data_IF_469440655198
#
_entry.id   IF_469440655198
#
_cell.length_a   1.000
_cell.length_b   1.000
_cell.length_c   1.000
_cell.angle_alpha   90.00
_cell.angle_beta   90.00
_cell.angle_gamma   90.00
#
_symmetry.space_group_name_H-M   'P 1'
#
loop_
_entity.id
_entity.type
_entity.pdbx_description
1 polymer ?
#
# COMPACT_ATOMS: atom_id res chain seq x y z
N UNK A 1 -5.27 20.55 2.23
CA UNK A 1 -5.82 19.32 1.79
C UNK A 1 -4.99 18.25 3.67
N UNK A 2 -6.39 17.61 3.96
CA UNK A 2 -6.24 16.74 4.73
C UNK A 2 -5.29 15.41 4.36
N UNK A 3 -3.82 15.06 4.58
CA UNK A 3 -2.53 14.45 4.02
C UNK A 3 -3.10 13.08 4.41
N UNK A 4 -4.12 12.53 3.54
CA UNK A 4 -4.78 11.22 3.63
C UNK A 4 -3.46 10.01 2.87
N UNK A 5 -3.71 8.54 4.00
CA UNK A 5 -2.67 7.72 3.81
C UNK A 5 -3.31 6.86 3.51
N UNK A 6 -3.13 5.90 2.54
CA UNK A 6 -4.10 4.75 1.83
C UNK A 6 -3.23 3.44 2.25
N UNK A 7 -4.21 2.97 2.91
CA UNK A 7 -3.82 1.43 4.18
C UNK A 7 -4.49 0.42 3.25
N UNK A 8 -5.25 0.49 2.69
CA UNK A 8 -6.03 -0.57 1.66
C UNK A 8 -6.95 -0.30 0.94
N UNK A 9 -7.33 -1.51 0.39
CA UNK A 9 -8.81 -1.06 -0.80
C UNK A 9 -9.83 -1.92 0.05
N UNK A 10 -11.12 -1.49 -0.06
CA UNK A 10 -12.36 -2.44 -0.15
C UNK A 10 -12.58 -3.64 -1.55
N UNK A 11 -12.24 -5.04 -1.08
CA UNK A 11 -12.27 -5.81 -1.95
C UNK A 11 -13.60 -6.33 -2.42
N UNK A 12 -14.15 -6.90 -1.56
CA UNK A 12 -15.64 -7.24 -1.40
C UNK A 12 -15.98 -7.69 0.09
N UNK A 13 -17.65 -7.55 0.14
CA UNK A 13 -18.57 -7.61 1.12
C UNK A 13 -18.41 -9.06 2.20
N UNK A 14 -18.73 -9.14 3.10
CA UNK A 14 -18.23 -10.31 4.16
C UNK A 14 -19.59 -10.37 5.13
N UNK A 15 -20.02 -11.84 5.23
CA UNK A 15 -21.48 -12.33 6.22
C UNK A 15 -22.66 -11.18 6.02
N UNK A 16 -23.63 -10.71 6.74
CA UNK A 16 -24.52 -10.23 6.46
C UNK A 16 -24.46 -8.83 7.66
N UNK A 17 -23.59 -8.66 8.37
CA UNK A 17 -23.46 -7.96 9.55
C UNK A 17 -23.10 -6.11 9.11
N UNK A 18 -22.56 -6.24 7.66
CA UNK A 18 -22.11 -4.64 7.24
C UNK A 18 -20.42 -4.98 7.10
N UNK A 19 -20.09 -6.21 7.37
CA UNK A 19 -18.62 -6.69 7.47
C UNK A 19 -17.96 -5.96 5.68
N UNK A 20 -16.53 -5.75 5.88
CA UNK A 20 -16.31 -5.92 4.47
C UNK A 20 -14.84 -6.26 4.36
N UNK A 21 -14.30 -7.17 3.58
CA UNK A 21 -13.07 -7.71 3.54
C UNK A 21 -12.02 -6.53 2.88
N UNK A 22 -10.60 -6.49 3.21
CA UNK A 22 -9.52 -4.72 2.79
C UNK A 22 -8.33 -5.94 2.44
N UNK A 23 -8.26 -5.49 1.20
CA UNK A 23 -6.89 -6.25 0.40
C UNK A 23 -5.88 -4.73 1.50
N UNK A 24 -4.91 -5.11 2.06
CA UNK A 24 -3.81 -4.10 2.81
C UNK A 24 -2.81 -3.62 1.76
N UNK A 25 -2.38 -2.03 1.44
CA UNK A 25 -1.47 -1.85 0.78
C UNK A 25 -0.29 -0.88 1.71
N UNK A 26 0.07 -1.91 2.67
CA UNK A 26 0.71 -1.76 4.13
C UNK A 26 1.28 -3.06 4.21
N UNK A 27 2.55 -2.61 4.66
CA UNK A 27 3.74 -3.81 4.95
C UNK A 27 2.91 -4.32 6.37
N UNK A 28 2.42 -4.08 7.32
CA UNK A 28 2.07 -4.40 8.51
C UNK A 28 0.87 -4.29 8.51
N UNK A 29 0.00 -5.44 8.59
CA UNK A 29 -1.23 -5.98 8.35
C UNK A 29 -1.78 -5.59 10.17
N UNK A 30 -1.09 -5.80 11.16
CA UNK A 30 -1.23 -5.79 12.08
C UNK A 30 -1.76 -4.08 12.97
N UNK A 31 -0.90 -3.33 11.99
CA UNK A 31 -1.08 -1.62 12.19
C UNK A 31 -2.85 -1.54 12.28
N UNK A 32 -4.01 -2.44 11.16
CA UNK A 32 -4.90 -1.93 11.08
C UNK A 32 -5.18 -2.56 12.41
N UNK A 33 -4.92 -3.33 13.72
CA UNK A 33 -5.86 -3.16 14.77
C UNK A 33 -5.86 -2.01 15.65
N UNK A 34 -5.08 -1.69 15.83
CA UNK A 34 -4.84 0.22 16.31
C UNK A 34 -5.76 1.09 15.57
N UNK A 35 -6.45 0.94 14.22
CA UNK A 35 -6.90 2.04 13.50
C UNK A 35 -8.20 2.42 14.07
N UNK A 36 -8.79 3.46 15.05
CA UNK A 36 -10.07 3.18 15.60
C UNK A 36 -10.94 4.04 14.77
N UNK A 37 -10.67 4.66 13.36
CA UNK A 37 -10.96 6.13 12.37
C UNK A 37 -10.38 5.35 11.09
N UNK A 38 -11.48 5.51 10.28
CA UNK A 38 -10.76 5.07 8.85
C UNK A 38 -11.71 6.01 7.92
N UNK A 39 -11.30 6.20 6.26
CA UNK A 39 -11.82 7.07 5.87
C UNK A 39 -12.04 6.12 4.36
N UNK A 40 -13.21 6.32 3.92
CA UNK A 40 -13.73 5.90 2.50
C UNK A 40 -13.48 6.56 1.51
N UNK A 41 -12.84 6.47 0.53
CA UNK A 41 -12.90 7.09 -1.09
C UNK A 41 -13.96 6.93 -1.54
N UNK A 42 -15.02 7.56 -1.80
CA UNK A 42 -16.10 6.97 -2.20
C UNK A 42 -16.42 8.42 -4.07
N UNK A 43 -17.31 7.68 -4.83
CA UNK A 43 -17.91 8.67 -5.89
C UNK A 43 -18.36 9.66 -5.16
N UNK A 44 -19.07 9.56 -4.14
CA UNK A 44 -19.71 10.39 -3.46
C UNK A 44 -19.69 11.31 -2.54
N UNK A 45 -18.21 11.21 -2.27
CA UNK A 45 -17.30 12.14 -1.22
C UNK A 45 -16.88 11.09 -0.17
N UNK A 46 -15.95 11.61 1.01
CA UNK A 46 -15.14 10.65 2.06
C UNK A 46 -16.38 10.64 2.61
N UNK A 47 -16.34 8.97 3.19
CA UNK A 47 -16.61 8.58 4.42
C UNK A 47 -15.95 8.16 5.27
N UNK A 48 -16.12 8.85 6.66
CA UNK A 48 -15.64 8.56 8.08
C UNK A 48 -16.34 7.52 8.45
N UNK A 49 -15.50 6.92 8.69
CA UNK A 49 -16.02 5.18 9.55
C UNK A 49 -14.96 4.79 11.09
N UNK A 50 -15.90 4.61 11.90
CA UNK A 50 -15.56 3.82 13.48
C UNK A 50 -15.08 2.63 12.76
N UNK A 51 -14.08 2.09 13.35
CA UNK A 51 -13.63 0.32 13.21
C UNK A 51 -14.27 0.43 14.62
N UNK A 52 -15.19 -0.95 14.77
CA UNK A 52 -15.63 -1.84 15.70
C UNK A 52 -14.84 -3.13 16.32
N UNK A 53 -14.60 -3.43 15.10
CA UNK A 53 -13.12 -4.79 14.87
C UNK A 53 -12.72 -5.26 13.62
N UNK A 54 -11.20 -5.33 13.80
CA UNK A 54 -10.27 -6.37 13.00
C UNK A 54 -10.08 -7.39 12.81
N UNK A 55 -10.17 -8.13 12.01
CA UNK A 55 -9.91 -9.83 12.12
C UNK A 55 -8.93 -10.33 11.10
N UNK A 56 -8.02 -10.49 11.20
CA UNK A 56 -7.15 -11.62 10.50
C UNK A 56 -7.74 -12.71 9.56
N UNK A 57 -8.03 -13.27 8.02
CA UNK A 57 -8.49 -14.28 7.77
C UNK A 57 -7.25 -14.86 7.52
N UNK A 58 -7.35 -15.87 7.58
CA UNK A 58 -6.53 -17.13 6.97
C UNK A 58 -7.40 -17.82 6.04
N UNK A 59 -7.30 -17.51 4.91
CA UNK A 59 -8.29 -18.57 4.02
C UNK A 59 -7.49 -19.70 3.81
N UNK A 60 -8.23 -20.81 3.74
CA UNK A 60 -8.44 -22.21 3.96
C UNK A 60 -8.39 -22.42 2.38
N UNK A 61 -6.90 -22.60 1.52
CA UNK A 61 -6.48 -22.87 0.57
C UNK A 61 -7.08 -24.54 0.00
N UNK A 62 -8.08 -24.62 0.04
CA UNK A 62 -8.55 -25.86 -0.14
C UNK A 62 -9.01 -26.54 -1.53
N UNK A 63 -9.02 -25.43 -2.49
CA UNK A 63 -9.45 -25.99 -3.87
C UNK A 63 -8.88 -25.22 -4.89
N UNK A 64 -8.07 -25.20 -4.76
CA UNK A 64 -7.19 -24.40 -6.07
C UNK A 64 -6.08 -25.09 -6.28
N UNK A 65 -5.95 -25.54 -7.85
CA UNK A 65 -4.14 -26.39 -7.68
C UNK A 65 -3.14 -25.70 -7.67
N UNK A 66 -1.99 -25.99 -7.06
CA UNK A 66 -0.69 -25.21 -6.58
C UNK A 66 0.40 -25.30 -7.42
N UNK A 67 0.10 -25.55 -8.58
CA UNK A 67 0.80 -25.17 -9.81
C UNK A 67 0.46 -24.20 -10.58
N UNK A 68 -1.07 -23.56 -10.28
CA UNK A 68 -1.50 -22.55 -11.19
C UNK A 68 -0.72 -20.75 -10.88
N UNK A 69 -0.56 -20.02 -11.62
CA UNK A 69 -0.22 -18.76 -11.49
C UNK A 69 -1.87 -17.83 -10.64
N UNK A 70 -3.10 -18.11 -10.72
CA UNK A 70 -3.79 -18.20 -9.76
C UNK A 70 -3.69 -18.72 -8.00
N UNK A 71 -2.96 -19.39 -8.15
CA UNK A 71 -2.71 -20.05 -6.90
C UNK A 71 -1.60 -19.23 -5.87
N UNK A 72 -0.74 -19.04 -6.86
CA UNK A 72 0.60 -17.58 -6.09
C UNK A 72 -0.19 -16.24 -6.10
N UNK A 73 -0.96 -15.69 -6.83
CA UNK A 73 -1.26 -14.34 -6.60
C UNK A 73 -2.45 -14.59 -5.63
N UNK A 74 -3.43 -15.73 -5.36
CA UNK A 74 -3.88 -16.13 -4.11
C UNK A 74 -3.40 -16.15 -3.15
N UNK A 75 -2.29 -16.80 -3.23
CA UNK A 75 -1.49 -16.88 -1.77
C UNK A 75 -0.74 -15.54 -1.32
N UNK A 76 -0.50 -14.55 -1.91
CA UNK A 76 -0.41 -13.34 -1.54
C UNK A 76 -1.56 -12.59 -1.17
N UNK A 77 -2.53 -12.48 -1.79
CA UNK A 77 -3.83 -12.19 -1.04
C UNK A 77 -4.55 -12.66 0.34
N UNK A 78 -4.84 -13.98 0.33
CA UNK A 78 -5.22 -14.79 1.49
C UNK A 78 -4.38 -14.48 2.64
N UNK A 79 -2.91 -14.34 2.61
CA UNK A 79 -1.92 -13.57 3.91
C UNK A 79 -2.19 -12.32 3.98
N UNK A 80 -2.85 -11.70 3.24
CA UNK A 80 -2.72 -10.22 3.58
C UNK A 80 -4.28 -9.36 3.60
N UNK A 81 -5.39 -10.61 3.98
CA UNK A 81 -6.81 -9.68 3.37
C UNK A 81 -7.41 -9.74 5.26
N UNK A 82 -7.60 -8.59 5.52
CA UNK A 82 -8.70 -8.11 7.09
C UNK A 82 -10.13 -8.12 6.90
N UNK A 83 -10.34 -8.39 7.69
CA UNK A 83 -12.38 -8.05 7.70
C UNK A 83 -12.19 -6.95 8.60
N UNK A 84 -12.98 -6.07 8.28
CA UNK A 84 -13.43 -4.96 9.11
C UNK A 84 -15.24 -4.33 9.18
N UNK A 85 -15.53 -4.15 10.64
CA UNK A 85 -16.61 -3.78 10.70
C UNK A 85 -16.80 -2.79 11.41
N UNK A 86 -17.63 -1.78 10.70
CA UNK A 86 -17.87 -0.10 11.09
C UNK A 86 -18.94 -0.45 11.97
N UNK A 87 -18.70 0.34 12.69
CA UNK A 87 -20.28 0.07 13.69
C UNK A 87 -21.81 0.73 12.67
N UNK A 88 -21.47 1.87 11.95
CA UNK A 88 -22.52 2.58 11.16
C UNK A 88 -23.42 1.74 9.92
N UNK A 89 -23.00 0.06 10.09
CA UNK A 89 -23.38 -0.74 9.48
C UNK A 89 -23.60 -1.59 9.82
N UNK A 90 -24.79 -1.81 9.67
CA UNK A 90 -25.54 -3.67 10.22
C UNK A 90 -25.89 -4.18 8.88
N UNK A 91 -25.74 -3.82 7.99
CA UNK A 91 -26.30 -4.79 6.74
C UNK A 91 -25.47 -4.83 5.54
N UNK A 92 -25.90 -6.08 4.87
CA UNK A 92 -24.51 -6.33 3.53
C UNK A 92 -24.61 -5.46 2.20
N UNK A 93 -25.85 -5.00 2.24
CA UNK A 93 -26.75 -4.06 0.72
C UNK A 93 -26.09 -2.65 1.52
N UNK A 94 -25.36 -2.15 2.47
CA UNK A 94 -25.33 -1.17 2.99
C UNK A 94 -23.90 -0.58 2.41
N UNK A 95 -23.10 -1.97 2.59
CA UNK A 95 -21.53 -1.94 2.39
C UNK A 95 -21.30 -2.18 1.15
N UNK A 96 -22.00 -3.23 0.22
CA UNK A 96 -21.71 -3.59 -1.14
C UNK A 96 -21.36 -2.31 -2.39
N UNK A 97 -21.45 -1.23 -1.96
CA UNK A 97 -21.37 -0.05 -2.82
C UNK A 97 -20.00 0.20 -2.48
N UNK A 98 -19.32 0.29 -1.29
CA UNK A 98 -18.13 0.63 -1.22
C UNK A 98 -17.28 -0.66 -1.74
N UNK A 99 -17.51 -1.86 -2.56
CA UNK A 99 -16.23 -2.19 -3.25
C UNK A 99 -15.28 -1.37 -4.15
N UNK A 100 -14.08 -1.92 -4.33
CA UNK A 100 -13.31 -1.23 -5.41
C UNK A 100 -12.67 0.64 -4.51
N UNK A 101 -13.32 0.81 -2.93
CA UNK A 101 -13.22 1.90 -2.61
C UNK A 101 -11.75 2.04 -1.93
N UNK A 102 -11.18 2.89 -1.79
CA UNK A 102 -9.93 2.92 -1.11
C UNK A 102 -10.10 3.44 0.20
N UNK A 103 -9.55 3.27 1.43
CA UNK A 103 -9.26 2.94 2.81
C UNK A 103 -8.22 3.85 3.03
N UNK A 104 -8.27 4.90 3.25
CA UNK A 104 -7.05 5.98 3.84
C UNK A 104 -7.68 6.23 5.30
N UNK A 105 -6.78 6.38 6.07
CA UNK A 105 -6.37 7.22 7.76
C UNK A 105 -5.94 8.73 7.42
N UNK A 106 -5.95 9.62 8.46
CA UNK A 106 -5.23 10.68 8.48
C UNK A 106 -3.91 10.61 8.69
N UNK A 107 -2.83 11.22 8.32
CA UNK A 107 -1.79 11.39 9.30
C UNK A 107 -1.66 11.32 10.69
N UNK A 108 -2.12 11.73 11.28
CA UNK A 108 -2.67 11.89 12.57
C UNK A 108 -3.06 10.49 13.30
N UNK A 109 -3.33 9.79 12.27
CA UNK A 109 -4.27 8.53 13.29
C UNK A 109 -3.62 7.77 12.35
N UNK A 110 -2.86 7.97 11.48
CA UNK A 110 -1.55 6.87 10.74
C UNK A 110 -0.38 6.31 12.34
N UNK A 111 0.10 5.10 12.25
CA UNK A 111 0.46 4.61 13.11
C UNK A 111 2.03 4.88 12.84
N UNK A 112 2.61 5.03 14.30
CA UNK A 112 4.11 5.82 13.79
C UNK A 112 4.98 4.36 13.06
N UNK A 113 5.92 5.02 12.09
CA UNK A 113 7.33 4.09 11.47
C UNK A 113 8.00 3.59 12.48
N UNK A 114 8.14 2.45 12.24
CA UNK A 114 9.35 1.89 12.66
C UNK A 114 10.73 2.27 12.04
N UNK A 115 11.96 2.25 12.49
CA UNK A 115 13.12 2.63 11.89
C UNK A 115 12.94 2.02 10.70
N UNK A 116 13.51 2.65 9.33
CA UNK A 116 13.71 2.35 8.06
C UNK A 116 12.38 2.11 7.20
N UNK A 117 11.13 2.23 7.72
CA UNK A 117 9.61 2.19 7.51
C UNK A 117 9.22 3.44 6.63
N UNK A 118 8.87 3.70 5.68
CA UNK A 118 8.44 4.97 5.15
C UNK A 118 6.86 4.36 4.69
N UNK A 119 6.17 5.80 4.17
CA UNK A 119 4.63 5.91 3.24
C UNK A 119 5.39 6.09 2.30
N UNK A 120 4.69 5.06 1.35
CA UNK A 120 4.78 5.45 -0.19
C UNK A 120 4.84 7.08 -0.73
N UNK A 121 3.46 7.31 -0.45
CA UNK A 121 3.27 8.85 -0.65
C UNK A 121 4.07 9.75 -0.33
N UNK A 122 5.14 9.43 0.48
CA UNK A 122 6.48 10.63 1.29
C UNK A 122 7.54 9.90 0.24
N UNK A 123 7.47 9.37 -0.66
CA UNK A 123 8.82 9.26 -1.63
C UNK A 123 8.88 9.92 -2.77
N UNK A 124 7.30 10.64 -3.57
CA UNK A 124 7.90 11.43 -4.71
C UNK A 124 8.04 12.55 -4.34
N UNK A 125 8.85 13.38 -5.14
CA UNK A 125 9.87 14.62 -4.96
C UNK A 125 11.19 14.10 -4.40
N UNK A 126 11.72 12.84 -3.69
CA UNK A 126 12.89 12.29 -2.89
C UNK A 126 13.89 12.94 -4.08
N UNK A 127 15.48 13.10 -3.55
CA UNK A 127 16.47 12.99 -4.95
C UNK A 127 17.03 11.38 -4.62
N UNK A 128 17.21 10.91 -5.91
CA UNK A 128 17.76 9.51 -5.87
C UNK A 128 19.51 9.16 -5.96
N UNK A 129 20.39 9.11 -5.40
CA UNK A 129 21.47 8.55 -5.35
C UNK A 129 21.79 7.54 -5.54
N UNK A 130 23.25 7.60 -6.25
CA UNK A 130 23.57 5.75 -7.14
C UNK A 130 24.51 5.55 -5.17
N UNK A 131 24.20 4.89 -4.90
CA UNK A 131 24.73 4.27 -3.81
C UNK A 131 26.39 4.47 -3.84
N UNK A 132 26.63 3.61 -5.19
CA UNK A 132 28.12 3.02 -5.68
C UNK A 132 29.09 4.75 -5.83
N UNK A 133 28.30 5.39 -6.48
CA UNK A 133 29.11 6.67 -6.93
C UNK A 133 29.00 7.79 -6.32
N UNK A 134 28.06 8.42 -5.18
CA UNK A 134 27.60 9.16 -4.85
C UNK A 134 26.88 10.13 -5.36
N UNK A 135 26.29 9.82 -7.26
CA UNK A 135 26.12 11.20 -7.82
C UNK A 135 24.24 11.11 -7.71
N UNK A 136 23.93 12.04 -7.99
CA UNK A 136 22.46 12.40 -7.93
C UNK A 136 21.88 11.62 -9.53
N UNK A 137 21.36 10.54 -9.48
CA UNK A 137 20.29 10.31 -10.95
C UNK A 137 19.54 11.05 -11.36
N UNK A 138 18.61 11.44 -10.05
CA UNK A 138 17.39 12.32 -10.38
C UNK A 138 16.36 12.17 -9.56
N UNK A 139 15.29 12.15 -9.39
CA UNK A 139 13.98 12.54 -8.47
C UNK A 139 12.74 11.59 -8.57
N UNK A 140 12.81 10.68 -8.04
CA UNK A 140 11.17 10.05 -7.48
C UNK A 140 10.01 11.20 -7.84
N UNK A 141 9.27 10.85 -9.10
CA UNK A 141 8.09 11.59 -10.03
C UNK A 141 6.92 10.76 -9.11
N UNK A 142 7.31 9.18 -8.98
CA UNK A 142 5.94 8.60 -8.72
C UNK A 142 6.23 7.07 -8.46
N UNK A 143 5.06 6.34 -7.92
CA UNK A 143 5.54 5.17 -7.13
C UNK A 143 4.14 4.16 -7.49
N UNK A 144 5.10 2.93 -8.40
CA UNK A 144 3.58 2.43 -9.36
C UNK A 144 3.95 1.11 -7.73
N UNK A 145 2.83 0.87 -7.33
CA UNK A 145 2.22 -0.25 -6.66
C UNK A 145 1.37 -1.61 -8.01
N UNK A 146 2.69 -2.73 -7.80
CA UNK A 146 2.60 -4.06 -8.54
C UNK A 146 2.49 -5.00 -7.51
N UNK A 147 1.95 -5.80 -8.30
CA UNK A 147 1.57 -7.09 -7.77
C UNK A 147 2.99 -8.22 -6.72
N UNK A 148 3.81 -7.79 -7.24
CA UNK A 148 5.17 -8.40 -7.05
C UNK A 148 6.17 -7.51 -6.36
N UNK A 149 6.31 -6.01 -6.36
CA UNK A 149 7.03 -5.29 -5.90
C UNK A 149 6.76 -3.89 -6.31
N UNK A 150 6.94 -3.12 -5.38
CA UNK A 150 6.87 -1.14 -6.04
C UNK A 150 7.90 -1.08 -7.16
N UNK A 151 7.36 -0.05 -7.81
CA UNK A 151 8.75 0.45 -8.67
C UNK A 151 8.42 1.83 -8.47
N UNK A 152 9.76 2.26 -8.15
CA UNK A 152 10.23 3.93 -8.48
C UNK A 152 10.43 4.18 -9.85
N UNK A 153 9.22 5.39 -10.04
CA UNK A 153 9.50 5.93 -11.22
C UNK A 153 10.50 7.59 -11.32
N UNK A 154 11.66 7.59 -11.98
CA UNK A 154 12.35 8.66 -11.51
C UNK A 154 13.03 9.06 -12.76
N UNK A 155 12.99 10.71 -12.52
CA UNK A 155 13.02 11.68 -13.86
C UNK A 155 14.48 12.01 -13.60
N UNK A 156 15.73 11.37 -14.45
CA UNK A 156 16.61 11.54 -14.56
C UNK A 156 17.45 13.65 -14.68
N UNK A 157 18.30 13.77 -14.74
CA UNK A 157 18.92 15.01 -14.91
C UNK A 157 18.76 15.83 -16.11
N UNK A 158 18.67 14.45 -16.94
CA UNK A 158 18.29 14.57 -18.75
C UNK A 158 16.81 14.91 -19.66
N UNK A 159 16.04 14.16 -18.24
CA UNK A 159 14.44 14.13 -18.82
C UNK A 159 13.85 12.92 -19.17
N UNK A 160 14.94 12.17 -18.35
CA UNK A 160 14.68 10.39 -19.65
C UNK A 160 13.55 9.94 -18.31
N UNK A 161 12.77 9.42 -18.54
CA UNK A 161 12.25 7.89 -17.20
C UNK A 161 12.74 7.16 -17.08
N UNK A 162 12.88 6.78 -16.00
CA UNK A 162 13.69 5.37 -15.73
C UNK A 162 12.43 4.54 -14.30
N UNK A 163 12.92 3.13 -14.43
CA UNK A 163 11.78 2.60 -13.73
C UNK A 163 12.69 1.57 -12.46
N UNK A 164 13.16 1.86 -11.53
CA UNK A 164 13.60 1.40 -10.11
C UNK A 164 12.55 0.15 -9.13
N UNK A 165 13.24 -1.06 -9.57
CA UNK A 165 12.45 -1.72 -8.85
C UNK A 165 12.62 -1.68 -7.26
N UNK A 166 11.69 -1.56 -6.05
CA UNK A 166 11.97 -1.50 -5.04
C UNK A 166 12.22 -2.92 -4.50
N UNK A 167 13.36 -3.24 -4.40
CA UNK A 167 14.04 -4.38 -3.56
C UNK A 167 15.12 -4.44 -3.39
N UNK A 168 15.52 -5.00 -2.33
CA UNK A 168 16.76 -5.27 -1.16
C UNK A 168 18.53 -4.82 -2.41
N UNK A 169 17.93 -4.88 -3.21
CA UNK A 169 19.49 -5.31 -4.59
C UNK A 169 19.77 -4.20 -5.10
N UNK A 170 18.52 -3.45 -5.92
CA UNK A 170 18.34 -1.95 -6.26
C UNK A 170 18.19 -0.36 -5.09
N UNK A 171 17.13 -0.82 -4.00
CA UNK A 171 17.03 0.15 -3.28
C UNK A 171 17.35 -0.12 -1.90
N UNK A 172 18.66 0.81 -1.90
CA UNK A 172 19.08 0.24 -0.75
C UNK A 172 18.71 1.24 0.53
N UNK A 173 18.18 2.53 0.53
CA UNK A 173 17.98 3.19 2.03
C UNK A 173 16.93 4.22 1.08
N UNK A 174 15.36 4.36 1.83
CA UNK A 174 14.87 5.23 1.66
C UNK A 174 15.02 6.26 2.84
N UNK A 175 15.00 7.54 2.77
CA UNK A 175 14.89 8.63 4.06
C UNK A 175 14.12 9.75 3.73
N UNK A 176 12.71 9.40 3.33
CA UNK A 176 11.61 10.41 3.51
C UNK A 176 11.88 11.45 4.09
N UNK A 177 12.44 11.91 5.29
CA UNK A 177 12.34 13.46 6.14
C UNK A 177 13.62 14.03 5.43
N UNK A 178 14.69 13.02 5.44
CA UNK A 178 15.94 13.86 4.28
C UNK A 178 15.49 13.87 2.96
N UNK A 179 14.50 13.58 2.02
CA UNK A 179 13.81 13.32 0.91
C UNK A 179 15.07 12.77 0.53
N UNK A 180 15.69 11.56 0.62
CA UNK A 180 17.10 10.94 -0.03
C UNK A 180 16.40 9.70 0.10
N UNK A 181 16.55 9.12 -1.78
CA UNK A 181 17.22 7.78 -1.87
C UNK A 181 18.47 7.43 -2.31
N UNK A 182 18.50 6.18 -2.23
CA UNK A 182 19.67 5.76 -2.31
C UNK A 182 19.22 4.30 -2.57
N UNK A 183 20.08 4.63 -3.86
CA UNK A 183 19.75 3.30 -5.13
C UNK A 183 21.22 2.33 -5.81
N UNK A 184 21.29 1.42 -5.78
CA UNK A 184 22.39 0.55 -6.44
C UNK A 184 21.56 0.47 -8.06
N UNK A 185 22.59 0.99 -8.80
CA UNK A 185 21.90 1.17 -10.47
C UNK A 185 22.26 -0.56 -11.28
N UNK A 186 21.55 -1.44 -11.11
CA UNK A 186 21.76 -2.84 -11.53
C UNK A 186 22.06 -2.25 -12.87
N UNK A 187 22.64 -3.50 -13.13
CA UNK A 187 22.87 -3.25 -15.40
C UNK A 187 21.44 -3.39 -16.12
N UNK A 188 21.28 -2.48 -16.86
CA UNK A 188 20.69 -2.26 -17.75
C UNK A 188 19.05 -1.65 -17.07
N UNK A 189 19.05 -0.68 -15.96
CA UNK A 189 18.32 0.26 -15.20
C UNK A 189 18.28 1.78 -15.99
N UNK A 190 19.15 2.00 -16.09
CA UNK A 190 19.77 3.35 -17.26
C UNK A 190 20.92 2.86 -18.55
N UNK A 191 20.01 3.07 -19.48
CA UNK A 191 21.15 3.19 -20.59
C UNK A 191 22.00 4.55 -21.23
#
# INVERSE_FOLDING_TARGET
MEDLLRIGVVTTTHGIKGEVKVFPTTDDIKRFKKCDEVILITKEGNITLHVESVKEMKETMQSIPSDSKEFETMQNIANLSNNYYAEEFNNINDVERFRKCDLMVTRDNALPLKEGQYYLCDVPGAVVINEDTEEEIGKVTDVMETGANNVFVIETKEGKEVLFPVIPDCIKKVDTKEGIVRAHVMKGLIE
#
